data_IF_501098439091
#
_entry.id   IF_501098439091
#
_cell.length_a   1.000
_cell.length_b   1.000
_cell.length_c   1.000
_cell.angle_alpha   90.00
_cell.angle_beta   90.00
_cell.angle_gamma   90.00
#
_symmetry.space_group_name_H-M   'P 1'
#
loop_
_entity.id
_entity.type
_entity.pdbx_description
1 polymer ?
#
# COMPACT_ATOMS: atom_id res chain seq x y z
N UNK A 1 21.20 -17.40 -2.15
CA UNK A 1 20.86 -19.11 -1.66
C UNK A 1 22.37 -19.75 -1.44
N UNK A 2 23.16 -19.37 -2.89
CA UNK A 2 24.55 -20.83 -2.99
C UNK A 2 25.03 -20.40 -1.41
N UNK A 3 25.71 -19.24 -0.87
CA UNK A 3 26.49 -19.13 0.03
C UNK A 3 25.56 -19.73 1.52
N UNK A 4 24.39 -19.36 1.54
CA UNK A 4 23.45 -19.85 2.54
C UNK A 4 23.86 -21.25 2.72
N UNK A 5 23.27 -21.95 1.50
CA UNK A 5 23.24 -23.49 1.50
C UNK A 5 24.93 -24.23 1.95
N UNK A 6 26.04 -23.30 1.20
CA UNK A 6 27.30 -23.51 1.09
C UNK A 6 27.42 -23.99 3.01
N UNK A 7 26.54 -22.79 3.50
CA UNK A 7 27.33 -22.40 5.06
C UNK A 7 26.70 -23.72 6.07
N UNK A 8 25.41 -23.78 5.27
CA UNK A 8 24.96 -25.47 6.36
C UNK A 8 25.36 -26.43 6.05
N UNK A 9 25.85 -26.21 5.06
CA UNK A 9 26.55 -28.11 4.34
C UNK A 9 28.20 -27.94 5.47
N UNK A 10 28.95 -26.63 5.48
CA UNK A 10 30.42 -26.27 6.32
C UNK A 10 29.31 -27.49 7.60
N UNK A 11 28.54 -26.59 7.99
CA UNK A 11 28.26 -26.32 9.64
C UNK A 11 27.57 -28.10 10.07
N UNK A 12 27.39 -28.70 9.04
CA UNK A 12 26.73 -30.37 8.99
C UNK A 12 27.72 -31.31 8.83
N UNK A 13 28.74 -30.91 7.68
CA UNK A 13 30.09 -31.59 7.24
C UNK A 13 31.46 -31.40 8.54
N UNK A 14 31.40 -30.05 9.41
CA UNK A 14 32.30 -30.02 10.13
C UNK A 14 32.43 -31.30 11.42
N UNK A 15 33.84 -31.77 11.78
CA UNK A 15 33.86 -32.44 12.57
C UNK A 15 33.92 -31.94 13.73
N UNK A 16 32.78 -32.43 14.86
CA UNK A 16 32.58 -32.18 16.50
C UNK A 16 33.36 -32.99 17.13
N UNK A 17 34.06 -32.36 17.84
CA UNK A 17 34.97 -32.85 18.89
C UNK A 17 33.45 -33.53 20.02
N UNK A 18 32.45 -32.73 20.48
CA UNK A 18 31.65 -32.94 21.36
C UNK A 18 29.98 -32.87 20.72
N UNK A 19 29.65 -33.81 20.32
CA UNK A 19 28.29 -34.31 19.74
C UNK A 19 26.85 -33.74 20.46
N UNK A 20 27.26 -33.08 21.79
CA UNK A 20 25.93 -32.50 22.65
C UNK A 20 25.86 -31.00 21.72
N UNK A 21 27.14 -30.27 21.60
CA UNK A 21 27.40 -29.49 20.85
C UNK A 21 26.89 -29.03 20.08
N UNK A 22 27.06 -29.65 18.79
CA UNK A 22 26.46 -30.50 17.23
C UNK A 22 24.80 -29.87 17.81
N UNK A 23 24.35 -31.08 18.30
CA UNK A 23 23.01 -31.05 18.89
C UNK A 23 22.57 -29.68 19.19
N UNK A 24 22.91 -29.30 20.13
CA UNK A 24 22.47 -28.03 20.71
C UNK A 24 22.46 -26.70 19.77
N UNK A 25 23.45 -27.00 18.79
CA UNK A 25 23.84 -25.88 17.59
C UNK A 25 22.76 -26.39 16.23
N UNK A 26 22.41 -27.01 15.97
CA UNK A 26 21.32 -27.58 15.30
C UNK A 26 19.90 -27.44 16.07
N UNK A 27 19.62 -27.24 16.87
CA UNK A 27 18.68 -27.36 17.42
C UNK A 27 18.41 -25.51 17.36
N UNK A 28 19.41 -24.77 17.68
CA UNK A 28 19.00 -23.55 17.65
C UNK A 28 19.19 -23.14 16.28
N UNK A 29 19.71 -23.54 15.72
CA UNK A 29 19.90 -23.26 13.90
C UNK A 29 18.53 -23.25 13.44
N UNK A 30 17.96 -24.55 13.72
CA UNK A 30 16.25 -25.13 13.55
C UNK A 30 15.59 -24.11 14.12
N UNK A 31 15.19 -24.26 15.50
CA UNK A 31 14.40 -22.93 16.44
C UNK A 31 14.83 -21.65 15.72
N UNK A 32 15.56 -20.66 15.43
CA UNK A 32 15.64 -19.80 14.39
C UNK A 32 15.22 -19.61 13.30
N UNK A 33 15.43 -20.63 12.75
CA UNK A 33 14.44 -20.49 11.21
C UNK A 33 13.17 -20.66 11.46
N UNK A 34 12.53 -21.13 12.29
CA UNK A 34 11.18 -21.47 12.37
C UNK A 34 10.66 -20.56 13.31
N UNK A 35 10.82 -20.00 14.07
CA UNK A 35 11.32 -18.81 14.77
C UNK A 35 10.81 -17.41 13.76
N UNK A 36 11.41 -17.54 12.82
CA UNK A 36 11.77 -16.15 11.61
C UNK A 36 10.65 -16.39 11.17
N UNK A 37 10.32 -17.82 10.95
CA UNK A 37 9.16 -18.15 9.43
C UNK A 37 8.05 -17.80 9.97
N UNK A 38 7.72 -18.13 11.63
CA UNK A 38 6.68 -17.79 12.36
C UNK A 38 6.65 -16.12 12.08
N UNK A 39 7.24 -15.66 13.01
CA UNK A 39 7.34 -13.83 13.09
C UNK A 39 7.33 -13.44 11.38
N UNK A 40 7.12 -13.82 10.76
CA UNK A 40 7.19 -13.37 9.12
C UNK A 40 5.39 -13.72 8.83
N UNK A 41 5.48 -14.73 8.85
CA UNK A 41 3.87 -15.04 8.66
C UNK A 41 2.66 -14.21 9.55
N UNK A 42 3.45 -13.99 10.88
CA UNK A 42 2.41 -13.37 11.61
C UNK A 42 2.16 -11.76 11.17
N UNK A 43 3.70 -11.56 10.66
CA UNK A 43 3.72 -10.00 9.75
C UNK A 43 2.75 -9.37 8.76
N UNK A 44 2.42 -11.02 8.01
CA UNK A 44 1.97 -10.83 6.70
C UNK A 44 0.66 -10.71 6.67
N UNK A 45 0.39 -11.94 7.73
CA UNK A 45 -1.07 -11.72 8.29
C UNK A 45 -1.87 -10.38 8.68
N UNK A 46 -0.85 -9.76 9.52
CA UNK A 46 -1.78 -8.62 9.67
C UNK A 46 -1.26 -7.36 8.63
N UNK A 47 -0.51 -7.70 8.01
CA UNK A 47 0.00 -6.93 6.28
C UNK A 47 -1.42 -6.79 4.90
N UNK A 48 -2.31 -8.21 5.40
CA UNK A 48 -3.27 -8.36 4.75
C UNK A 48 -4.12 -7.16 4.85
N UNK A 49 -5.34 -6.43 3.21
CA UNK A 49 -6.36 -6.16 3.54
C UNK A 49 -7.64 -5.95 4.35
N UNK A 50 -8.23 -4.97 4.79
CA UNK A 50 -9.22 -5.91 5.61
C UNK A 50 -10.30 -6.36 4.49
N UNK A 51 -11.50 -6.94 5.34
CA UNK A 51 -12.21 -7.59 3.83
C UNK A 51 -13.06 -6.48 3.49
N UNK A 52 -13.37 -5.11 3.89
CA UNK A 52 -13.60 -3.90 3.87
C UNK A 52 -12.78 -3.83 2.54
N UNK A 53 -11.42 -3.37 2.47
CA UNK A 53 -10.90 -2.99 1.70
C UNK A 53 -10.89 -4.15 0.58
N UNK A 54 -10.81 -5.49 0.55
CA UNK A 54 -11.39 -6.09 -0.64
C UNK A 54 -12.37 -6.21 -1.59
N UNK A 55 -13.36 -5.98 -0.58
CA UNK A 55 -14.48 -5.56 -0.96
C UNK A 55 -14.66 -4.55 -2.07
N UNK A 56 -14.11 -3.54 -1.44
CA UNK A 56 -14.13 -1.76 -2.02
C UNK A 56 -13.28 -2.14 -3.49
N UNK A 57 -12.29 -2.86 -3.35
CA UNK A 57 -11.07 -2.77 -4.43
C UNK A 57 -11.71 -3.73 -5.74
N UNK A 58 -12.49 -4.61 -4.93
CA UNK A 58 -13.31 -5.89 -6.44
C UNK A 58 -14.44 -5.00 -6.64
N UNK A 59 -15.25 -3.69 -6.21
CA UNK A 59 -16.24 -3.21 -6.62
C UNK A 59 -15.34 -2.16 -7.83
N UNK A 60 -14.09 -1.92 -7.50
CA UNK A 60 -13.36 -0.42 -8.14
C UNK A 60 -12.61 -1.30 -9.79
N UNK A 61 -12.90 -2.39 -9.42
CA UNK A 61 -12.22 -3.28 -10.80
C UNK A 61 -13.51 -3.59 -11.94
N UNK A 62 -14.36 -3.51 -11.14
CA UNK A 62 -15.86 -3.90 -12.12
C UNK A 62 -16.17 -2.49 -12.64
N UNK A 63 -16.33 -1.60 -11.58
CA UNK A 63 -17.17 0.12 -11.96
C UNK A 63 -16.09 1.31 -12.27
N UNK A 64 -15.02 1.13 -12.12
CA UNK A 64 -14.13 2.20 -12.28
C UNK A 64 -13.41 1.95 -13.87
N UNK A 65 -13.48 2.32 -15.35
CA UNK A 65 -13.22 2.37 -16.64
C UNK A 65 -12.12 3.13 -16.76
N UNK A 66 -11.78 3.92 -16.29
CA UNK A 66 -10.57 4.68 -17.00
C UNK A 66 -9.31 4.02 -16.36
N UNK A 67 -8.19 3.24 -17.36
CA UNK A 67 -7.22 2.66 -17.37
C UNK A 67 -6.24 4.21 -17.33
N UNK A 68 -6.47 4.48 -17.79
CA UNK A 68 -4.85 5.80 -17.79
C UNK A 68 -5.02 6.85 -16.43
N UNK A 69 -5.96 6.35 -15.59
CA UNK A 69 -5.61 7.22 -14.18
C UNK A 69 -4.84 6.95 -13.43
N UNK A 70 -4.44 7.12 -12.56
CA UNK A 70 -3.60 6.42 -11.11
C UNK A 70 -4.79 6.77 -9.83
N UNK A 71 -4.28 5.47 -9.59
CA UNK A 71 -5.27 5.43 -8.04
C UNK A 71 -4.15 6.21 -6.77
N UNK A 72 -4.88 7.69 -6.62
CA UNK A 72 -4.04 7.65 -4.63
C UNK A 72 -4.26 6.44 -3.59
N UNK A 73 -3.69 6.38 -2.50
CA UNK A 73 -3.73 5.65 -1.54
C UNK A 73 -2.70 5.73 -0.68
N UNK A 74 -2.57 5.10 0.94
CA UNK A 74 -1.83 5.25 1.66
C UNK A 74 -0.70 4.42 0.63
N UNK A 75 0.73 4.36 0.74
CA UNK A 75 1.87 3.87 0.16
C UNK A 75 1.61 2.18 1.13
N UNK A 76 1.04 1.63 1.86
CA UNK A 76 0.85 0.71 2.07
C UNK A 76 -0.17 -0.41 1.41
N UNK A 77 -1.13 0.54 1.30
CA UNK A 77 -2.22 -0.63 0.31
C UNK A 77 -1.91 -0.05 -1.12
N UNK A 78 -0.77 0.66 -1.73
CA UNK A 78 -0.59 0.08 -3.32
C UNK A 78 -0.91 -1.16 -3.79
N UNK A 79 -0.25 -2.00 -3.34
CA UNK A 79 -0.04 -3.02 -3.94
C UNK A 79 -1.04 -3.93 -4.20
N UNK A 80 -2.17 -3.81 -3.00
CA UNK A 80 -3.43 -4.12 -2.67
C UNK A 80 -4.24 -3.76 -4.02
N UNK A 81 -4.11 -2.54 -4.36
CA UNK A 81 -4.82 -1.56 -5.52
C UNK A 81 -4.50 -2.21 -6.58
N UNK A 82 -3.05 -2.35 -7.20
CA UNK A 82 -2.82 -3.34 -8.41
C UNK A 82 -3.21 -5.01 -8.12
N UNK A 83 -3.30 -5.26 -7.59
CA UNK A 83 -3.28 -6.96 -7.70
C UNK A 83 -4.78 -6.92 -7.72
N UNK A 84 -5.90 -6.65 -6.98
CA UNK A 84 -7.20 -6.48 -6.41
C UNK A 84 -7.84 -6.16 -7.49
N UNK A 85 -7.56 -4.98 -7.66
CA UNK A 85 -8.73 -3.82 -8.37
C UNK A 85 -7.86 -3.59 -9.82
N UNK A 86 -7.19 -4.00 -10.32
CA UNK A 86 -6.18 -3.97 -11.23
C UNK A 86 -6.35 -2.66 -11.91
N UNK A 87 -5.63 -1.68 -11.26
CA UNK A 87 -5.73 -0.71 -11.19
C UNK A 87 -4.06 0.17 -11.20
N UNK A 88 -3.14 0.98 -11.64
CA UNK A 88 -2.59 1.52 -11.59
C UNK A 88 -2.07 2.60 -10.26
N UNK A 89 -1.29 2.28 -9.44
CA UNK A 89 -1.65 3.03 -8.29
C UNK A 89 -0.22 4.20 -8.14
N UNK A 90 -0.43 5.36 -7.84
CA UNK A 90 0.80 6.25 -7.27
C UNK A 90 2.11 5.68 -6.82
N UNK A 91 1.69 5.10 -5.70
CA UNK A 91 2.79 4.28 -4.77
C UNK A 91 2.83 2.73 -4.24
N UNK A 92 3.50 2.12 -4.52
CA UNK A 92 3.23 0.76 -3.81
C UNK A 92 4.95 0.33 -2.98
N UNK A 93 4.60 -0.58 -1.91
CA UNK A 93 6.31 -0.90 -1.17
C UNK A 93 6.78 -1.79 -1.97
N UNK A 94 6.34 -2.24 -3.34
CA UNK A 94 7.57 -3.12 -3.85
C UNK A 94 7.94 -2.10 -5.42
N UNK A 95 7.71 -0.87 -5.48
CA UNK A 95 7.99 0.28 -6.48
C UNK A 95 8.00 -0.71 -7.95
N UNK A 96 7.23 -1.65 -7.79
CA UNK A 96 7.27 -2.62 -9.17
C UNK A 96 6.94 -2.08 -10.42
N UNK A 97 5.83 -0.92 -10.39
CA UNK A 97 5.88 0.07 -11.63
C UNK A 97 6.68 0.68 -11.99
N UNK A 98 7.08 1.73 -10.78
CA UNK A 98 7.61 2.67 -11.16
C UNK A 98 9.10 3.03 -9.87
N UNK A 99 10.36 2.46 -10.34
CA UNK A 99 11.59 2.70 -9.78
C UNK A 99 12.26 4.14 -9.53
N UNK A 100 11.42 4.98 -10.52
CA UNK A 100 12.23 6.45 -10.81
C UNK A 100 11.33 6.77 -9.65
N UNK A 101 12.00 8.09 -9.16
CA UNK A 101 11.53 8.97 -8.06
C UNK A 101 10.57 9.08 -6.86
N UNK A 102 10.99 7.83 -6.51
CA UNK A 102 10.25 7.09 -5.09
C UNK A 102 10.17 8.64 -4.18
N UNK A 103 11.27 9.23 -3.49
CA UNK A 103 11.70 10.16 -2.46
C UNK A 103 10.30 11.33 -3.14
N UNK A 104 10.27 12.32 -4.28
CA UNK A 104 9.11 12.80 -4.89
C UNK A 104 7.87 12.50 -4.54
N UNK A 105 7.99 10.97 -5.27
CA UNK A 105 6.21 10.69 -5.10
C UNK A 105 5.82 10.56 -3.81
N UNK A 106 6.95 10.17 -2.46
CA UNK A 106 6.29 9.94 -1.33
C UNK A 106 6.40 11.16 -0.75
N UNK A 107 6.84 12.42 -1.26
CA UNK A 107 7.33 13.84 -0.68
C UNK A 107 5.63 14.42 -1.32
N UNK A 108 5.47 14.31 -2.43
CA UNK A 108 3.89 14.89 -3.33
C UNK A 108 2.93 14.19 -2.19
N UNK A 109 3.17 12.67 -1.68
CA UNK A 109 1.82 12.04 -1.61
C UNK A 109 1.51 12.31 0.27
N UNK A 110 2.87 12.94 0.89
CA UNK A 110 2.87 13.54 2.55
C UNK A 110 1.93 15.38 2.45
N UNK A 111 2.32 16.00 0.80
CA UNK A 111 1.77 17.50 0.32
C UNK A 111 0.34 17.44 0.49
N UNK A 112 -0.14 15.83 -0.41
CA UNK A 112 -1.16 15.87 -0.81
C UNK A 112 -2.27 15.23 0.39
N UNK A 113 -2.14 14.29 1.23
CA UNK A 113 -2.39 13.70 2.81
C UNK A 113 -2.20 15.68 3.78
N UNK A 114 -1.78 16.33 3.56
CA UNK A 114 -1.35 17.22 4.81
C UNK A 114 -2.18 18.73 4.19
N UNK A 115 -1.90 18.54 2.58
CA UNK A 115 -2.33 20.13 2.36
C UNK A 115 -3.63 20.60 2.69
N UNK A 116 -4.48 21.75 2.69
CA UNK A 116 -5.16 22.23 2.97
C UNK A 116 -5.93 23.18 2.13
N UNK A 117 -5.28 23.09 1.07
CA UNK A 117 -5.09 24.46 -0.32
C UNK A 117 -5.90 23.17 -1.67
N UNK A 118 -7.39 23.59 -1.75
CA UNK A 118 -7.59 23.04 -2.71
C UNK A 118 -6.76 22.68 -3.97
N UNK A 119 -6.90 24.01 -4.70
CA UNK A 119 -6.26 24.38 -5.90
C UNK A 119 -4.76 23.76 -5.90
N UNK A 120 -3.62 23.55 -4.70
CA UNK A 120 -2.57 23.39 -4.83
C UNK A 120 -2.66 21.93 -4.56
N UNK A 121 -3.81 20.86 -3.84
CA UNK A 121 -3.53 19.79 -4.11
C UNK A 121 -4.68 19.23 -5.26
N UNK A 122 -5.96 19.80 -5.83
CA UNK A 122 -5.67 19.63 -7.56
C UNK A 122 -4.68 19.38 -8.33
N UNK A 123 -4.28 20.41 -8.55
CA UNK A 123 -2.58 20.48 -9.68
C UNK A 123 -1.60 19.51 -8.70
N UNK A 124 -1.56 19.33 -7.92
CA UNK A 124 -0.74 18.00 -7.48
C UNK A 124 -1.38 16.65 -7.79
N UNK A 125 -2.77 16.71 -7.62
CA UNK A 125 -3.35 15.25 -8.03
C UNK A 125 -3.21 15.13 -9.80
N UNK A 126 -3.80 16.52 -10.38
CA UNK A 126 -3.40 16.98 -12.07
C UNK A 126 -2.56 16.34 -12.93
N UNK A 127 -0.69 17.23 -12.28
CA UNK A 127 0.21 17.13 -12.75
C UNK A 127 0.28 15.68 -12.39
N UNK A 128 0.18 14.96 -11.23
CA UNK A 128 0.41 13.08 -11.21
C UNK A 128 -0.58 12.41 -11.77
N UNK A 129 -1.56 12.72 -12.64
CA UNK A 129 -2.73 12.34 -13.10
C UNK A 129 -3.23 10.94 -12.39
N UNK A 130 -3.41 11.28 -11.18
CA UNK A 130 -3.85 10.74 -10.54
C UNK A 130 -5.89 11.33 -10.63
N UNK A 131 -6.34 10.30 -11.00
CA UNK A 131 -8.14 10.16 -11.51
C UNK A 131 -8.80 9.80 -9.74
N UNK A 132 -8.52 8.75 -8.97
CA UNK A 132 -8.82 8.44 -7.90
C UNK A 132 -8.50 8.21 -7.13
N UNK A 133 -9.11 8.24 -5.79
CA UNK A 133 -8.61 8.06 -4.58
C UNK A 133 -9.22 7.35 -3.34
N UNK A 134 -8.41 6.01 -2.71
CA UNK A 134 -8.95 5.33 -1.96
C UNK A 134 -8.40 4.69 -0.96
N UNK A 135 -9.28 5.11 0.47
CA UNK A 135 -8.62 5.32 1.85
C UNK A 135 -9.36 4.75 2.73
N UNK A 136 -9.16 3.95 3.63
CA UNK A 136 -9.22 3.10 4.77
C UNK A 136 -9.43 3.98 6.03
N UNK A 137 -10.71 4.36 6.29
CA UNK A 137 -10.36 5.21 7.09
C UNK A 137 -10.07 4.58 8.93
N UNK A 138 -10.10 3.20 8.81
CA UNK A 138 -9.76 2.52 10.11
C UNK A 138 -7.86 2.69 10.27
N UNK A 139 -7.54 3.04 9.18
CA UNK A 139 -6.22 3.02 9.06
C UNK A 139 -4.98 4.35 9.24
N UNK A 140 -6.72 5.32 9.47
CA UNK A 140 -6.21 7.40 9.92
C UNK A 140 -5.67 7.30 11.11
N UNK A 141 -4.21 6.88 10.91
CA UNK A 141 -3.46 7.62 12.31
C UNK A 141 -3.70 9.35 12.54
N UNK A 142 -4.46 9.85 11.84
CA UNK A 142 -5.16 11.29 11.66
C UNK A 142 -6.31 11.09 12.25
N UNK A 143 -6.69 11.11 13.26
CA UNK A 143 -8.43 11.18 13.90
C UNK A 143 -9.02 12.29 13.56
N UNK A 144 -8.39 13.16 12.95
CA UNK A 144 -9.33 14.56 12.76
C UNK A 144 -9.98 14.70 11.19
N UNK A 145 -10.86 13.79 10.95
CA UNK A 145 -11.32 14.23 9.75
C UNK A 145 -11.74 15.84 9.00
N UNK A 146 -11.31 16.82 9.74
CA UNK A 146 -11.55 18.45 9.54
C UNK A 146 -10.02 18.54 9.17
N UNK A 147 -8.77 17.58 9.27
CA UNK A 147 -7.70 18.03 8.51
C UNK A 147 -7.39 17.19 7.53
N UNK A 148 -5.93 18.19 6.43
CA UNK A 148 -5.80 17.71 5.48
C UNK A 148 -6.58 17.62 4.40
N UNK A 149 -5.97 16.91 3.36
CA UNK A 149 -6.64 15.84 2.06
C UNK A 149 -8.44 15.52 2.46
N UNK A 150 -8.67 14.80 3.91
CA UNK A 150 -10.04 14.37 4.35
C UNK A 150 -11.15 16.05 4.31
N UNK A 151 -10.69 16.88 4.87
CA UNK A 151 -11.16 18.09 4.75
C UNK A 151 -11.24 18.77 3.27
N UNK A 152 -10.52 18.58 2.55
CA UNK A 152 -10.88 18.99 1.13
C UNK A 152 -12.21 18.16 0.62
N UNK A 153 -12.18 16.62 0.95
CA UNK A 153 -13.15 15.78 0.39
C UNK A 153 -14.35 16.42 0.56
N UNK A 154 -15.16 17.61 1.39
CA UNK A 154 -15.90 17.75 1.48
C UNK A 154 -16.52 18.55 0.18
N UNK A 155 -15.50 19.48 -0.82
CA UNK A 155 -15.85 19.95 -1.63
C UNK A 155 -16.18 18.89 -3.17
N UNK A 156 -17.65 18.80 -2.77
CA UNK A 156 -17.92 18.29 -4.19
C UNK A 156 -18.07 18.82 -5.66
N UNK A 157 -17.33 20.04 -6.04
CA UNK A 157 -17.14 20.35 -7.30
C UNK A 157 -15.42 19.75 -7.53
N UNK A 158 -14.69 19.50 -6.78
CA UNK A 158 -13.35 18.13 -7.25
C UNK A 158 -13.13 16.96 -7.05
N UNK A 159 -14.24 16.92 -5.29
CA UNK A 159 -14.09 15.61 -5.48
C UNK A 159 -15.38 14.92 -4.94
N UNK A 160 -15.88 13.86 -5.97
CA UNK A 160 -16.85 12.91 -6.03
C UNK A 160 -16.86 11.24 -5.24
N UNK A 161 -17.43 11.56 -4.75
CA UNK A 161 -17.70 9.76 -3.79
C UNK A 161 -18.30 9.07 -4.98
N UNK A 162 -17.65 7.46 -5.14
CA UNK A 162 -18.31 6.69 -5.85
C UNK A 162 -18.96 5.60 -5.11
N UNK A 163 -17.68 5.35 -3.72
CA UNK A 163 -18.59 4.51 -3.21
C UNK A 163 -18.10 4.46 -1.88
N UNK A 164 -18.44 3.70 -1.02
CA UNK A 164 -18.28 3.49 0.79
C UNK A 164 -18.67 2.30 0.86
N UNK A 165 -17.95 1.10 2.25
CA UNK A 165 -18.36 0.23 2.77
C UNK A 165 -18.12 0.60 4.24
N UNK A 166 -18.79 1.02 5.19
CA UNK A 166 -18.19 0.93 6.97
C UNK A 166 -16.94 2.06 6.90
N UNK A 167 -15.70 1.29 6.52
CA UNK A 167 -14.67 1.96 6.88
C UNK A 167 -14.03 2.36 5.52
N UNK A 168 -14.00 1.72 4.55
CA UNK A 168 -12.97 2.10 3.06
C UNK A 168 -14.15 3.17 2.42
N UNK A 169 -13.26 4.02 1.26
CA UNK A 169 -14.07 5.03 0.29
C UNK A 169 -13.25 5.58 -0.41
N UNK A 170 -14.23 5.23 -2.05
CA UNK A 170 -13.41 5.39 -3.03
C UNK A 170 -13.94 6.89 -3.28
N UNK A 171 -12.87 7.29 -4.27
CA UNK A 171 -12.89 9.23 -4.42
C UNK A 171 -12.65 9.33 -6.04
N UNK A 172 -13.72 10.10 -6.65
CA UNK A 172 -12.95 10.54 -8.09
C UNK A 172 -12.38 11.72 -8.20
N UNK A 173 -11.50 11.96 -8.84
CA UNK A 173 -11.20 13.76 -8.93
C UNK A 173 -11.64 14.05 -9.76
N UNK A 174 -12.40 15.32 -10.00
CA UNK A 174 -12.94 15.74 -11.33
C UNK A 174 -12.12 16.90 -11.77
N UNK A 175 -12.08 16.60 -13.02
CA UNK A 175 -11.05 17.71 -14.16
C UNK A 175 -12.34 18.85 -13.80
N UNK A 176 -11.78 20.43 -13.85
CA UNK A 176 -12.72 21.46 -14.74
C UNK A 176 -12.49 21.44 -16.00
N UNK A 177 -13.64 20.54 -16.21
CA UNK A 177 -14.35 20.61 -17.51
C UNK A 177 -15.37 19.83 -18.05
N UNK A 178 -15.47 18.31 -17.18
CA UNK A 178 -16.09 16.87 -17.19
C UNK A 178 -17.27 17.28 -16.39
N UNK A 179 -17.77 18.22 -15.91
CA UNK A 179 -19.39 18.47 -15.53
C UNK A 179 -20.16 19.46 -15.94
N UNK A 180 -20.09 19.18 -17.43
CA UNK A 180 -21.02 19.78 -18.54
C UNK A 180 -21.54 19.03 -19.43
N UNK A 181 -22.35 17.50 -18.73
CA UNK A 181 -22.15 16.11 -19.46
C UNK A 181 -23.34 15.48 -18.78
N UNK A 182 -24.27 15.49 -18.52
CA UNK A 182 -25.92 15.19 -18.17
C UNK A 182 -26.74 16.01 -18.07
#
# INVERSE_FOLDING_TARGET
>A
SFFVAYGFLVVLKREWELEMIKQLTLVILFCGILFSSISFANRVAVLGPSPEMVDTLSWMRTHVRDEGKMVFTYYSNGFWVETLAEKRTYMDPLFAFNPYNISRRYETSEQVFRSRKLDYTQSLLTQENIGYLVFDRSQNFIKEEDTGLFFLLRNNKTFKKLYSNHSVEVWEVLQEGEGLGT
#
